data_IF_484695470997
#
_entry.id   IF_484695470997
#
_cell.length_a   1.000
_cell.length_b   1.000
_cell.length_c   1.000
_cell.angle_alpha   90.00
_cell.angle_beta   90.00
_cell.angle_gamma   90.00
#
_symmetry.space_group_name_H-M   'P 1'
#
loop_
_entity.id
_entity.type
_entity.pdbx_description
1 polymer ?
#
# COMPACT_ATOMS: atom_id res chain seq x y z
N UNK A 1 -4.65 -4.46 -8.48
CA UNK A 1 -3.55 -3.73 -7.29
C UNK A 1 -2.22 -3.70 -8.03
N UNK A 2 -2.06 -4.54 -9.53
CA UNK A 2 -0.93 -3.99 -10.62
C UNK A 2 -0.57 -2.84 -10.68
N UNK A 3 -1.73 -1.98 -10.92
CA UNK A 3 -2.12 -0.28 -11.17
C UNK A 3 -1.56 0.62 -9.74
N UNK A 4 -2.45 0.02 -8.41
CA UNK A 4 -0.94 0.86 -7.37
C UNK A 4 0.04 0.49 -7.28
N UNK A 5 0.36 -0.85 -8.05
CA UNK A 5 1.75 -1.25 -7.82
C UNK A 5 2.87 -0.26 -9.05
N UNK A 6 2.04 -0.26 -9.77
CA UNK A 6 2.56 0.73 -10.66
C UNK A 6 3.24 2.34 -10.31
N UNK A 7 1.90 2.84 -9.82
CA UNK A 7 1.68 4.30 -8.95
C UNK A 7 2.91 4.18 -7.33
N UNK A 8 2.90 2.99 -7.10
CA UNK A 8 3.92 2.99 -5.39
C UNK A 8 5.48 3.07 -6.44
N UNK A 9 5.59 2.55 -7.74
CA UNK A 9 7.10 2.21 -8.95
C UNK A 9 7.41 3.59 -8.88
N UNK A 10 6.34 4.53 -9.48
CA UNK A 10 6.45 5.62 -9.83
C UNK A 10 7.13 7.24 -8.97
N UNK A 11 6.23 6.71 -7.66
CA UNK A 11 6.31 7.44 -6.28
C UNK A 11 7.56 7.18 -5.91
N UNK A 12 7.98 5.75 -5.13
CA UNK A 12 9.34 5.79 -5.07
C UNK A 12 10.40 5.83 -5.91
N UNK A 13 10.01 5.99 -6.98
CA UNK A 13 11.26 6.50 -8.25
C UNK A 13 11.19 8.03 -8.16
N UNK A 14 10.34 8.69 -8.07
CA UNK A 14 10.45 10.31 -7.69
C UNK A 14 11.52 10.43 -6.65
N UNK A 15 10.92 9.72 -5.35
CA UNK A 15 11.66 9.86 -3.77
C UNK A 15 13.28 9.73 -3.57
N UNK A 16 13.42 8.41 -4.56
CA UNK A 16 14.86 8.20 -5.12
C UNK A 16 15.75 9.60 -5.78
N UNK A 17 14.82 10.12 -6.61
CA UNK A 17 15.59 11.32 -7.29
C UNK A 17 15.46 12.56 -5.96
N UNK A 18 14.68 12.41 -5.68
CA UNK A 18 14.62 13.73 -4.69
C UNK A 18 15.40 13.82 -3.30
N UNK A 19 15.71 12.30 -2.55
CA UNK A 19 15.93 12.56 -1.52
C UNK A 19 17.92 12.55 -2.14
N UNK A 20 18.69 13.56 -1.31
CA UNK A 20 19.83 13.49 -1.27
C UNK A 20 20.80 12.68 -0.39
N UNK A 21 20.60 12.02 0.85
CA UNK A 21 21.35 10.89 1.41
C UNK A 21 21.27 9.52 0.63
N UNK A 22 22.33 9.08 0.49
CA UNK A 22 22.08 7.75 -0.52
C UNK A 22 21.88 6.86 -0.06
N UNK A 23 21.48 6.56 1.58
CA UNK A 23 21.21 5.58 2.68
C UNK A 23 19.24 5.45 2.59
N UNK A 24 19.08 6.91 2.09
CA UNK A 24 17.47 7.65 1.95
C UNK A 24 16.74 6.61 0.44
N UNK A 25 18.18 7.08 -0.56
CA UNK A 25 17.53 7.11 -2.02
C UNK A 25 17.60 5.97 -2.21
N UNK A 26 18.52 5.26 -1.99
CA UNK A 26 18.66 3.64 -2.56
C UNK A 26 17.34 2.45 -2.17
N UNK A 27 17.11 3.17 -0.75
CA UNK A 27 15.76 2.29 -0.28
C UNK A 27 14.60 2.45 -1.01
N UNK A 28 14.21 3.75 -1.92
CA UNK A 28 13.65 4.17 -2.13
C UNK A 28 13.51 3.55 -3.85
N UNK A 29 14.86 3.22 -4.34
CA UNK A 29 14.76 2.74 -5.46
C UNK A 29 14.45 1.00 -5.68
N UNK A 30 15.31 0.53 -4.63
CA UNK A 30 15.46 -0.91 -4.03
C UNK A 30 13.39 -1.30 -4.28
N UNK A 31 12.70 -0.41 -3.08
CA UNK A 31 11.30 -0.74 -3.17
C UNK A 31 10.39 -0.32 -4.29
N UNK A 32 11.11 0.53 -5.18
CA UNK A 32 10.18 0.83 -6.65
C UNK A 32 10.47 -0.38 -7.16
N UNK A 33 11.64 -1.00 -7.43
CA UNK A 33 11.78 -2.34 -8.41
C UNK A 33 10.99 -3.57 -8.00
N UNK A 34 11.01 -3.32 -6.77
CA UNK A 34 10.32 -4.53 -5.74
C UNK A 34 8.81 -4.22 -6.51
N UNK A 35 7.95 -3.16 -6.12
CA UNK A 35 6.95 -2.72 -6.86
C UNK A 35 6.45 -2.97 -8.43
N UNK A 36 7.15 -2.77 -9.06
CA UNK A 36 7.43 -2.87 -10.12
C UNK A 36 7.12 -5.08 -10.64
N UNK A 37 7.98 -5.78 -9.83
CA UNK A 37 8.10 -7.13 -9.40
C UNK A 37 6.68 -7.75 -9.42
N UNK A 38 6.13 -6.97 -8.19
CA UNK A 38 5.01 -7.26 -7.88
C UNK A 38 3.67 -6.81 -8.71
N UNK A 39 3.53 -6.09 -9.01
CA UNK A 39 2.88 -5.98 -10.57
C UNK A 39 3.12 -6.58 -11.63
N UNK A 40 4.07 -7.31 -11.84
CA UNK A 40 4.53 -8.46 -12.86
C UNK A 40 3.91 -9.56 -12.57
N UNK A 41 4.34 -9.65 -10.96
CA UNK A 41 3.48 -11.76 -10.29
C UNK A 41 2.05 -11.38 -10.21
N UNK A 42 1.09 -10.45 -10.17
CA UNK A 42 -0.35 -9.72 -10.49
C UNK A 42 -0.57 -10.05 -11.81
N UNK A 43 0.00 -9.09 -12.72
CA UNK A 43 0.05 -9.46 -14.24
C UNK A 43 0.19 -10.84 -14.88
N UNK A 44 0.79 -11.99 -13.97
CA UNK A 44 0.94 -13.48 -14.49
C UNK A 44 0.20 -13.95 -13.86
N UNK A 45 -0.53 -13.79 -12.64
CA UNK A 45 -2.08 -14.67 -11.94
C UNK A 45 -2.88 -14.01 -13.06
N UNK A 46 -3.33 -13.33 -13.65
CA UNK A 46 -4.17 -12.71 -14.67
C UNK A 46 -3.65 -13.60 -16.41
N UNK A 47 -2.50 -13.66 -17.01
CA UNK A 47 -2.09 -14.44 -17.83
C UNK A 47 -2.03 -15.94 -16.99
N UNK A 48 -1.54 -16.35 -16.36
CA UNK A 48 -2.08 -18.29 -16.06
C UNK A 48 -3.61 -18.48 -16.05
N UNK A 49 -4.88 -17.20 -16.55
CA UNK A 49 -5.79 -17.56 -16.21
C UNK A 49 -6.33 -17.44 -17.46
N UNK A 50 -5.98 -16.53 -18.15
CA UNK A 50 -6.46 -16.62 -19.94
C UNK A 50 -5.50 -17.80 -20.80
N UNK A 51 -4.54 -18.50 -20.75
CA UNK A 51 -3.77 -19.00 -21.28
C UNK A 51 -2.60 -17.72 -21.92
N UNK A 52 -2.39 -16.96 -21.46
CA UNK A 52 -1.02 -16.08 -21.63
C UNK A 52 -1.82 -15.50 -22.63
N UNK A 53 -3.47 -15.41 -23.61
CA UNK A 53 -3.36 -14.37 -23.95
C UNK A 53 -3.75 -13.23 -24.09
N UNK A 54 -3.97 -12.30 -22.40
CA UNK A 54 -4.08 -10.89 -22.35
C UNK A 54 -5.44 -10.21 -21.94
N UNK A 55 -6.32 -11.20 -22.62
CA UNK A 55 -7.81 -10.78 -22.21
C UNK A 55 -7.82 -10.64 -21.04
N UNK A 56 -7.44 -11.25 -19.85
CA UNK A 56 -7.53 -11.28 -18.51
C UNK A 56 -6.91 -9.85 -17.80
N UNK A 57 -5.95 -9.16 -18.71
CA UNK A 57 -5.29 -8.31 -18.09
C UNK A 57 -5.91 -7.39 -18.62
N UNK A 58 -6.86 -6.95 -19.90
CA UNK A 58 -7.50 -6.18 -20.28
C UNK A 58 -9.12 -6.15 -19.91
N UNK A 59 -9.81 -7.09 -19.50
CA UNK A 59 -10.90 -6.94 -18.38
C UNK A 59 -10.65 -6.60 -17.20
N UNK A 60 -9.34 -7.41 -16.72
CA UNK A 60 -8.69 -6.13 -15.41
C UNK A 60 -8.66 -4.90 -15.23
N UNK A 61 -8.34 -4.47 -16.81
CA UNK A 61 -8.25 -3.13 -16.77
C UNK A 61 -9.30 -2.79 -16.72
N UNK A 62 -10.54 -3.26 -16.82
CA UNK A 62 -11.32 -2.36 -17.35
C UNK A 62 -12.16 -2.44 -16.42
N UNK A 63 -12.39 -3.23 -15.23
CA UNK A 63 -12.24 -2.92 -13.78
C UNK A 63 -11.87 -1.66 -13.06
N UNK A 64 -10.47 -1.81 -13.23
CA UNK A 64 -9.55 -0.55 -12.64
C UNK A 64 -10.00 0.74 -13.21
N UNK A 65 -10.26 0.61 -14.67
CA UNK A 65 -11.11 2.49 -15.07
C UNK A 65 -11.99 2.65 -14.81
N UNK A 66 -13.35 1.45 -15.09
CA UNK A 66 -14.31 1.90 -14.94
C UNK A 66 -15.53 1.30 -13.74
N UNK A 67 -14.85 0.83 -13.30
CA UNK A 67 -15.97 0.27 -11.99
C UNK A 67 -15.47 0.97 -10.69
N UNK A 68 -16.87 1.49 -10.56
CA UNK A 68 -16.80 2.48 -9.30
C UNK A 68 -16.34 1.80 -7.75
N UNK A 69 -16.23 0.83 -7.63
CA UNK A 69 -15.15 -0.04 -6.77
C UNK A 69 -14.09 0.46 -6.50
N UNK A 70 -13.41 0.73 -8.16
CA UNK A 70 -12.14 1.13 -7.98
C UNK A 70 -11.83 2.64 -8.06
N UNK A 71 -12.68 3.22 -7.87
CA UNK A 71 -12.40 5.11 -8.69
C UNK A 71 -11.89 5.09 -7.16
N UNK A 72 -12.55 4.90 -5.94
CA UNK A 72 -11.63 5.49 -4.96
C UNK A 72 -10.08 5.36 -4.45
N UNK A 73 -9.82 4.22 -4.93
CA UNK A 73 -8.17 3.97 -4.95
C UNK A 73 -7.75 4.56 -6.30
N UNK A 74 -8.15 4.63 -7.17
CA UNK A 74 -7.48 5.21 -8.58
C UNK A 74 -7.60 6.47 -8.28
N UNK A 75 -8.43 7.06 -7.98
CA UNK A 75 -8.05 8.47 -7.14
C UNK A 75 -6.80 8.89 -6.32
N UNK A 76 -6.65 8.17 -5.43
CA UNK A 76 -6.15 8.66 -4.76
C UNK A 76 -4.47 8.21 -4.90
N UNK A 77 -4.27 6.96 -6.12
CA UNK A 77 -3.30 6.39 -6.68
C UNK A 77 -2.79 7.79 -7.48
N UNK A 78 -3.74 8.28 -8.33
CA UNK A 78 -3.36 9.71 -8.97
C UNK A 78 -3.28 10.95 -8.25
N UNK A 79 -3.62 11.05 -7.24
CA UNK A 79 -3.49 12.30 -6.22
C UNK A 79 -2.34 12.07 -5.44
N UNK A 80 -1.46 10.42 -5.50
CA UNK A 80 -0.31 10.70 -4.79
C UNK A 80 0.50 10.93 -6.03
N UNK A 81 0.61 10.66 -7.18
CA UNK A 81 1.65 10.90 -8.24
C UNK A 81 1.78 12.58 -8.08
N UNK A 82 0.83 13.63 -7.91
CA UNK A 82 1.21 14.91 -7.55
C UNK A 82 1.45 15.75 -6.91
N UNK A 83 2.10 14.70 -5.63
CA UNK A 83 2.38 15.45 -4.01
C UNK A 83 3.93 15.57 -4.17
N UNK A 84 4.51 16.92 -3.91
CA UNK A 84 5.44 17.65 -4.00
C UNK A 84 6.88 17.48 -3.02
N UNK A 85 6.63 17.50 -1.64
CA UNK A 85 7.18 16.51 -0.56
C UNK A 85 7.37 15.37 -1.12
N UNK A 86 8.70 14.79 -1.28
CA UNK A 86 9.26 13.45 -0.69
C UNK A 86 8.99 12.42 0.65
N UNK A 87 9.13 13.43 1.56
CA UNK A 87 8.77 12.88 2.61
C UNK A 87 7.24 12.69 2.93
N UNK A 88 6.50 13.67 2.58
CA UNK A 88 5.02 13.74 2.52
C UNK A 88 4.67 12.15 1.80
N UNK A 89 5.16 11.55 0.45
CA UNK A 89 4.84 10.94 -0.60
C UNK A 89 5.46 9.61 0.00
N UNK A 90 6.52 9.57 0.54
CA UNK A 90 7.15 8.55 1.36
C UNK A 90 6.24 7.98 2.13
N UNK A 91 5.43 9.03 3.16
CA UNK A 91 4.44 8.51 4.58
C UNK A 91 3.42 8.37 3.93
N UNK A 92 2.92 8.50 2.98
CA UNK A 92 1.75 8.05 2.21
C UNK A 92 1.82 6.82 1.79
N UNK A 93 2.52 6.54 0.69
CA UNK A 93 2.58 5.29 0.30
C UNK A 93 3.27 4.15 0.63
N UNK A 94 4.14 4.47 1.21
CA UNK A 94 4.84 3.15 1.85
C UNK A 94 4.43 2.94 3.67
N UNK A 95 3.96 3.62 4.22
CA UNK A 95 3.48 3.74 5.88
C UNK A 95 1.76 3.45 5.88
N UNK A 96 1.14 4.64 5.14
CA UNK A 96 -0.38 4.78 5.38
C UNK A 96 -0.69 3.71 4.64
N UNK A 97 -0.56 4.07 3.08
CA UNK A 97 -1.89 3.18 2.11
C UNK A 97 -1.03 1.22 2.26
N UNK A 98 0.39 0.74 2.14
CA UNK A 98 0.72 -0.04 2.26
C UNK A 98 0.15 -0.77 3.24
N UNK A 99 0.64 0.02 5.01
CA UNK A 99 0.55 -0.31 6.42
C UNK A 99 -1.21 -0.90 6.50
N UNK A 100 -2.05 -0.62 5.35
CA UNK A 100 -3.75 -0.48 5.58
C UNK A 100 -3.91 -2.06 4.19
N UNK A 101 -3.29 -1.98 2.96
CA UNK A 101 -3.53 -2.19 2.07
C UNK A 101 -3.09 -4.11 1.82
N UNK A 102 -1.31 -3.78 2.48
CA UNK A 102 -0.90 -5.32 2.33
C UNK A 102 -1.29 -6.58 3.52
N UNK A 103 -1.61 -5.44 4.46
CA UNK A 103 -2.84 -6.36 5.75
C UNK A 103 -4.03 -7.00 5.33
N UNK A 104 -4.80 -6.09 4.93
CA UNK A 104 -6.00 -6.43 4.23
C UNK A 104 -6.07 -7.54 2.91
N UNK A 105 -4.78 -6.85 2.00
CA UNK A 105 -5.34 -7.96 0.19
C UNK A 105 -4.17 -9.19 0.73
N UNK A 106 -3.21 -9.13 1.71
CA UNK A 106 -1.85 -10.11 1.50
C UNK A 106 -2.16 -11.18 2.62
N UNK A 107 -3.04 -10.84 3.89
CA UNK A 107 -3.27 -11.34 4.95
C UNK A 107 -4.61 -12.03 4.93
N UNK A 108 -5.92 -10.94 4.92
CA UNK A 108 -7.48 -11.21 5.83
C UNK A 108 -8.30 -11.85 4.50
N UNK A 109 -7.64 -11.07 3.28
CA UNK A 109 -8.17 -11.79 1.99
C UNK A 109 -7.77 -12.77 1.31
N UNK A 110 -6.63 -13.22 1.62
CA UNK A 110 -6.03 -14.17 1.27
C UNK A 110 -6.57 -15.51 1.61
N UNK A 111 -6.75 -15.34 3.15
CA UNK A 111 -8.01 -16.41 3.98
C UNK A 111 -9.39 -16.51 3.57
N UNK A 112 -9.97 -15.43 3.50
CA UNK A 112 -10.80 -15.22 2.55
C UNK A 112 -10.94 -15.97 1.03
N UNK A 113 -10.03 -15.97 0.29
CA UNK A 113 -10.18 -16.47 -0.94
C UNK A 113 -9.80 -18.11 -0.90
N UNK A 114 -9.70 -18.91 0.53
CA UNK A 114 -9.61 -20.04 0.61
C UNK A 114 -11.36 -20.38 0.93
N UNK A 115 -12.09 -19.63 1.90
CA UNK A 115 -13.45 -19.59 1.77
C UNK A 115 -14.06 -19.98 -0.05
N UNK A 116 -13.34 -19.11 -0.51
CA UNK A 116 -14.00 -19.04 -2.30
C UNK A 116 -14.06 -20.60 -2.92
N UNK A 117 -13.08 -21.05 -2.32
CA UNK A 117 -12.04 -21.76 -2.93
C UNK A 117 -11.01 -21.49 -4.21
N UNK A 118 -10.48 -20.20 -3.99
CA UNK A 118 -9.17 -20.09 -4.33
C UNK A 118 -8.09 -20.17 -3.55
N UNK A 119 -7.87 -20.98 -2.64
CA UNK A 119 -6.35 -21.35 -1.94
C UNK A 119 -5.58 -21.30 -2.48
N UNK A 120 -5.55 -22.05 -3.73
CA UNK A 120 -4.02 -21.53 -4.70
C UNK A 120 -3.65 -20.45 -5.19
N UNK A 121 -4.33 -19.31 -5.18
CA UNK A 121 -3.78 -18.40 -5.47
C UNK A 121 -2.78 -17.57 -4.16
N UNK A 122 -3.09 -18.44 -2.92
CA UNK A 122 -2.09 -18.10 -1.99
C UNK A 122 -0.07 -18.31 -1.93
N UNK A 123 -0.16 -19.22 -2.65
CA UNK A 123 0.92 -19.84 -2.83
C UNK A 123 1.51 -19.02 -4.15
N UNK A 124 0.70 -17.84 -4.97
CA UNK A 124 1.25 -17.01 -5.96
C UNK A 124 1.14 -15.80 -5.00
N UNK A 125 1.13 -15.28 -4.25
CA UNK A 125 0.84 -14.04 -3.37
C UNK A 125 2.28 -14.03 -2.33
N UNK A 126 2.61 -15.50 -2.02
CA UNK A 126 3.68 -15.80 -0.86
C UNK A 126 4.63 -14.42 -0.86
N UNK A 127 5.38 -14.17 -2.19
CA UNK A 127 6.31 -12.61 -2.61
C UNK A 127 6.05 -11.87 -1.85
N UNK A 128 4.50 -11.66 -1.94
CA UNK A 128 4.09 -10.40 -1.10
C UNK A 128 4.13 -10.15 0.11
N UNK A 129 3.54 -11.19 0.63
CA UNK A 129 3.67 -11.59 2.29
C UNK A 129 5.51 -11.37 2.53
N UNK A 130 6.28 -11.76 2.50
CA UNK A 130 7.84 -11.50 2.41
C UNK A 130 8.33 -10.54 2.65
N UNK A 131 7.89 -9.80 1.42
CA UNK A 131 8.67 -8.67 1.39
C UNK A 131 7.77 -7.63 2.14
N UNK A 132 6.72 -8.10 2.43
CA UNK A 132 6.13 -6.51 3.34
C UNK A 132 6.50 -6.58 4.77
N UNK A 133 6.26 -8.06 5.25
CA UNK A 133 7.76 -8.28 6.52
C UNK A 133 9.11 -7.74 6.33
N UNK A 134 9.88 -7.83 5.34
CA UNK A 134 11.07 -7.02 5.24
C UNK A 134 10.85 -5.74 5.45
N UNK A 135 9.95 -5.19 4.78
CA UNK A 135 10.12 -3.91 4.39
C UNK A 135 9.77 -2.93 5.68
N UNK A 136 8.43 -3.50 6.42
CA UNK A 136 8.25 -3.11 8.23
C UNK A 136 9.30 -2.78 8.70
N UNK A 137 10.84 -3.71 8.32
CA UNK A 137 11.88 -3.05 9.02
C UNK A 137 12.46 -1.75 8.62
N UNK A 138 12.72 -1.19 7.47
CA UNK A 138 13.44 0.00 7.11
C UNK A 138 12.09 0.77 7.38
N UNK A 139 11.05 0.83 6.70
CA UNK A 139 10.01 2.02 7.20
C UNK A 139 9.81 2.43 8.43
N UNK A 140 10.02 1.42 9.50
CA UNK A 140 9.97 2.01 10.66
C UNK A 140 11.41 2.38 11.22
N UNK A 141 12.35 2.08 10.70
CA UNK A 141 13.76 2.51 11.18
C UNK A 141 14.08 3.64 10.55
N UNK A 142 13.29 4.05 9.91
CA UNK A 142 12.92 5.67 8.83
C UNK A 142 12.10 6.26 9.56
N UNK A 143 10.69 5.91 9.75
CA UNK A 143 9.81 7.46 10.53
C UNK A 143 10.44 7.11 12.13
N UNK A 144 10.59 6.25 12.41
CA UNK A 144 11.30 6.43 13.90
C UNK A 144 12.40 7.50 14.17
N UNK A 145 13.35 7.50 13.03
CA UNK A 145 14.75 8.40 13.14
C UNK A 145 14.11 9.79 12.96
N UNK A 146 13.31 9.96 11.60
CA UNK A 146 12.65 11.47 11.69
C UNK A 146 11.77 11.86 12.41
N UNK A 147 10.81 11.16 13.26
CA UNK A 147 9.71 11.79 14.40
C UNK A 147 10.49 11.88 15.30
N UNK A 148 11.47 11.37 15.86
CA UNK A 148 12.96 10.80 17.05
C UNK A 148 13.75 12.56 16.97
N UNK A 149 13.78 12.97 15.42
CA UNK A 149 14.89 13.95 15.39
C UNK A 149 14.27 15.38 15.76
N UNK A 150 12.91 15.60 16.02
CA UNK A 150 12.34 17.00 16.39
C UNK A 150 10.63 17.20 16.24
N UNK A 151 10.59 17.75 17.40
CA UNK A 151 8.91 17.84 17.69
C UNK A 151 8.41 18.67 16.14
N UNK A 152 8.71 19.24 15.78
CA UNK A 152 8.44 20.20 14.36
C UNK A 152 8.01 19.16 13.53
N UNK A 153 9.18 17.75 13.78
CA UNK A 153 8.95 16.77 12.82
C UNK A 153 7.38 15.76 12.38
N UNK A 154 7.48 15.67 14.02
CA UNK A 154 6.76 14.85 14.70
C UNK A 154 5.04 15.85 14.23
N UNK A 155 4.98 16.84 14.50
CA UNK A 155 3.68 17.53 13.77
C UNK A 155 3.58 18.03 12.45
N UNK A 156 4.51 17.45 11.67
CA UNK A 156 4.24 18.17 10.86
C UNK A 156 3.82 16.60 9.90
N UNK A 157 4.75 15.27 10.24
CA UNK A 157 3.96 14.39 10.49
C UNK A 157 2.42 13.73 10.51
N UNK A 158 2.71 13.91 12.05
CA UNK A 158 0.73 13.82 12.17
C UNK A 158 -0.17 15.21 11.03
N UNK A 159 0.22 15.85 10.94
CA UNK A 159 -0.48 16.90 9.84
C UNK A 159 -0.93 16.68 8.58
N UNK A 160 0.29 15.48 8.26
CA UNK A 160 -0.01 14.88 7.18
C UNK A 160 -0.90 13.39 7.23
N UNK A 161 -0.43 12.37 8.44
CA UNK A 161 -1.41 11.57 8.57
C UNK A 161 -2.80 12.10 8.94
N UNK A 162 -2.80 12.70 9.37
CA UNK A 162 -4.40 13.39 9.92
C UNK A 162 -5.10 13.79 8.44
N UNK A 163 -4.43 14.44 7.58
CA UNK A 163 -4.75 14.41 5.75
C UNK A 163 -5.41 12.97 5.15
N UNK A 164 -4.45 12.05 4.88
CA UNK A 164 -3.52 10.80 4.43
C UNK A 164 -4.63 9.62 4.61
N UNK A 165 -4.42 9.51 5.92
CA UNK A 165 -4.62 8.05 6.43
C UNK A 165 -6.14 8.39 6.45
N UNK A 166 -7.34 8.65 6.29
CA UNK A 166 -8.52 8.82 6.38
C UNK A 166 -8.59 8.28 4.48
N UNK A 167 -8.19 9.17 3.95
CA UNK A 167 -7.85 8.89 2.39
C UNK A 167 -7.99 7.43 2.30
N UNK A 168 -6.43 6.99 2.67
CA UNK A 168 -6.13 5.57 2.20
C UNK A 168 -7.28 4.56 2.75
N UNK A 169 -8.37 4.62 3.63
CA UNK A 169 -8.74 3.70 4.35
C UNK A 169 -10.32 3.56 3.45
N UNK A 170 -10.55 5.03 3.29
CA UNK A 170 -11.54 5.43 1.97
C UNK A 170 -11.66 5.09 1.05
N UNK A 171 -9.91 4.78 0.40
CA UNK A 171 -9.88 3.83 -1.04
C UNK A 171 -9.72 2.90 -1.09
N UNK A 172 -9.78 1.99 0.23
CA UNK A 172 -10.05 0.22 0.74
C UNK A 172 -11.22 -0.06 1.05
N UNK A 173 -11.89 1.09 1.99
CA UNK A 173 -13.61 0.30 2.22
C UNK A 173 -14.15 -0.26 1.04
N UNK A 174 -14.48 -0.03 -0.17
CA UNK A 174 -15.35 -0.41 -1.70
C UNK A 174 -14.32 -1.77 -1.72
N UNK A 175 -13.54 -2.27 -1.22
CA UNK A 175 -12.66 -3.22 -2.00
C UNK A 175 -12.96 -4.44 -1.03
N UNK A 176 -12.83 -3.96 0.28
CA UNK A 176 -13.45 -4.70 1.92
C UNK A 176 -14.69 -5.21 1.93
N UNK A 177 -15.07 -4.30 1.99
CA UNK A 177 -16.65 -4.56 1.46
C UNK A 177 -17.38 -5.42 0.60
N UNK A 178 -16.28 -5.59 -0.37
CA UNK A 178 -16.65 -6.69 -1.57
C UNK A 178 -16.44 -7.99 -1.57
N UNK A 179 -15.39 -8.16 -0.27
CA UNK A 179 -14.76 -8.99 0.18
C UNK A 179 -15.10 -9.65 1.72
N UNK A 180 -13.38 -9.51 2.32
CA UNK A 180 -13.80 -9.78 3.54
C UNK A 180 -14.34 -9.07 4.74
N UNK A 181 -15.22 -8.20 4.39
CA UNK A 181 -15.71 -7.25 5.43
C UNK A 181 -15.22 -6.21 5.74
N UNK A 182 -16.08 -5.36 6.18
CA UNK A 182 -14.94 -3.91 6.93
C UNK A 182 -14.55 -4.14 7.95
N UNK A 183 -15.07 -5.33 8.69
CA UNK A 183 -14.19 -5.41 10.03
C UNK A 183 -12.72 -5.72 9.88
N UNK A 184 -12.38 -6.14 8.94
CA UNK A 184 -11.12 -6.68 8.38
C UNK A 184 -9.95 -5.46 8.28
N UNK A 185 -10.67 -4.11 7.51
CA UNK A 185 -10.09 -3.03 7.19
C UNK A 185 -9.86 -2.23 8.21
N UNK A 186 -10.93 -2.43 9.17
CA UNK A 186 -10.68 -1.49 10.61
C UNK A 186 -9.59 -2.63 11.66
N UNK A 187 -9.46 -3.65 11.36
CA UNK A 187 -8.55 -4.05 12.25
C UNK A 187 -6.94 -3.94 11.18
N UNK A 188 -7.41 -4.05 10.38
CA UNK A 188 -5.88 -3.27 9.86
C UNK A 188 -5.43 -2.06 10.02
N UNK A 189 -6.07 -1.36 10.26
CA UNK A 189 -6.45 -0.05 10.71
C UNK A 189 -5.91 0.07 11.86
N UNK A 190 -6.37 -0.68 13.00
CA UNK A 190 -5.49 -0.67 14.35
C UNK A 190 -4.44 -0.83 14.68
N UNK A 191 -4.40 -2.10 13.56
CA UNK A 191 -2.55 -2.49 13.18
C UNK A 191 -1.46 -0.97 12.76
N UNK A 192 -2.06 -0.63 11.77
CA UNK A 192 -1.35 0.37 11.68
C UNK A 192 -1.54 1.52 12.74
N UNK A 193 -2.41 1.79 13.51
CA UNK A 193 -2.38 2.54 14.75
C UNK A 193 -1.90 2.44 15.59
N UNK A 194 -1.58 0.93 15.80
CA UNK A 194 -0.28 0.51 16.96
C UNK A 194 1.39 0.21 16.08
N UNK A 195 1.17 0.63 15.46
CA UNK A 195 2.20 0.99 14.47
C UNK A 195 3.07 2.07 14.60
N UNK A 196 2.15 3.25 14.52
CA UNK A 196 2.22 4.71 14.11
C UNK A 196 2.67 5.18 16.01
N UNK A 197 1.64 4.79 16.73
CA UNK A 197 2.06 5.20 18.10
C UNK A 197 4.05 4.82 19.03
N UNK A 198 4.32 3.91 18.36
CA UNK A 198 5.56 3.37 18.61
C UNK A 198 6.85 4.43 18.11
N UNK A 199 6.23 5.10 16.97
CA UNK A 199 6.94 6.53 16.58
C UNK A 199 6.42 8.33 17.21
N UNK A 200 5.47 7.62 18.22
CA UNK A 200 5.21 9.08 18.76
C UNK A 200 4.06 9.73 18.35
N UNK A 201 3.46 8.68 17.15
CA UNK A 201 2.11 9.02 15.81
C UNK A 201 0.90 8.73 16.55
N UNK A 202 -0.38 9.11 15.60
CA UNK A 202 -1.22 9.03 15.81
C UNK A 202 -2.03 8.40 14.63
N UNK A 203 -3.45 7.97 14.45
CA UNK A 203 -4.25 7.55 13.50
C UNK A 203 -5.22 7.59 14.52
N UNK A 204 -6.45 8.10 13.56
CA UNK A 204 -7.67 7.33 13.76
C UNK A 204 -7.94 5.89 13.79
N UNK A 205 -7.76 5.50 15.03
CA UNK A 205 -7.93 3.90 15.61
C UNK A 205 -9.06 3.79 14.89
N UNK A 206 -10.14 2.45 15.04
CA UNK A 206 -11.35 2.02 14.99
C UNK A 206 -11.64 3.04 16.13
N UNK A 207 -12.53 3.65 15.86
CA UNK A 207 -13.57 4.59 16.89
C UNK A 207 -14.23 3.07 18.20
N UNK A 208 -14.20 3.22 19.35
CA UNK A 208 -14.27 2.10 19.89
C UNK A 208 -16.39 2.17 19.95
#
# INVERSE_FOLDING_TARGET
LRHVELGANMNNSKIAGDAVATTVSQMHIYTAMDRLGIGQYLSRIALMIDGSTGKALDESKGYWMDDELWQPMRKLVEDTLVVDDWFELTLVQNILLDGLMYTLIYDKMDAWFESQGAEDVSMLTEFMRDWYKESLRWTNAMIKAVSGESEANRELLQQWIDNWEPQAYNALKPLAEASVGIDALDEARAELSTRLKKFGLQSRGVSA
#
